data_IF_166395137543
#
_entry.id   IF_166395137543
#
_cell.length_a   1.000
_cell.length_b   1.000
_cell.length_c   1.000
_cell.angle_alpha   90.00
_cell.angle_beta   90.00
_cell.angle_gamma   90.00
#
_symmetry.space_group_name_H-M   'P 1'
#
loop_
_entity.id
_entity.type
_entity.pdbx_description
1 polymer ?
#
# COMPACT_ATOMS: atom_id res chain seq x y z
N UNK A 1 19.93 1.64 7.60
CA UNK A 1 20.07 1.54 6.71
C UNK A 1 19.09 1.36 6.20
N UNK A 2 18.76 0.80 6.19
CA UNK A 2 17.83 0.57 5.79
C UNK A 2 16.26 -0.40 5.73
N UNK A 3 16.63 -0.31 7.07
CA UNK A 3 15.27 -1.14 7.24
C UNK A 3 13.80 -0.09 7.47
N UNK A 4 14.24 0.93 7.34
CA UNK A 4 13.34 2.13 7.17
C UNK A 4 12.43 2.35 5.87
N UNK A 5 12.75 1.16 5.17
CA UNK A 5 11.99 1.04 3.74
C UNK A 5 10.83 -0.23 3.68
N UNK A 6 10.31 -0.42 4.53
CA UNK A 6 9.06 -1.48 4.92
C UNK A 6 7.89 -0.62 4.10
N UNK A 7 7.46 -1.87 3.14
CA UNK A 7 6.15 -1.64 2.21
C UNK A 7 4.91 -2.36 2.76
N UNK A 8 4.35 -1.82 3.04
CA UNK A 8 2.92 -2.81 3.18
C UNK A 8 1.68 -1.68 2.68
N UNK A 9 0.98 -2.83 2.21
CA UNK A 9 -0.83 -2.36 1.62
C UNK A 9 -1.71 -2.35 2.87
N UNK A 10 -2.53 -1.55 2.86
CA UNK A 10 -3.65 -1.67 3.50
C UNK A 10 -4.86 -1.11 2.68
N UNK A 11 -5.12 -2.75 2.40
CA UNK A 11 -7.15 -2.73 1.97
C UNK A 11 -7.93 -2.30 3.18
N UNK A 12 -8.85 -1.46 2.26
CA UNK A 12 -9.86 -0.66 3.35
C UNK A 12 -11.01 -0.59 2.37
N UNK A 13 -12.15 -1.45 3.03
CA UNK A 13 -13.40 -1.40 2.80
C UNK A 13 -14.50 -0.49 3.55
N UNK A 14 -15.32 0.17 2.66
CA UNK A 14 -15.99 1.11 3.65
C UNK A 14 -17.61 0.81 3.29
N UNK A 15 -17.99 1.77 3.81
CA UNK A 15 -19.72 1.58 3.72
C UNK A 15 -19.98 2.31 2.19
N UNK A 16 -20.92 1.18 1.55
CA UNK A 16 -21.48 1.61 0.24
C UNK A 16 -21.88 3.17 0.51
N UNK A 17 -21.61 4.19 -0.68
CA UNK A 17 -21.66 5.38 -0.97
C UNK A 17 -21.06 6.46 -0.28
N UNK A 18 -20.00 6.17 0.87
CA UNK A 18 -19.55 7.00 1.40
C UNK A 18 -17.66 7.25 0.84
N UNK A 19 -17.89 7.16 -0.15
CA UNK A 19 -16.48 6.84 -0.66
C UNK A 19 -15.92 8.68 -0.70
N UNK A 20 -16.98 9.28 -0.56
CA UNK A 20 -16.67 10.63 -0.70
C UNK A 20 -15.89 11.19 0.40
N UNK A 21 -16.86 10.73 1.31
CA UNK A 21 -16.40 11.06 2.84
C UNK A 21 -15.64 10.72 3.70
N UNK A 22 -15.46 9.57 3.10
CA UNK A 22 -13.80 8.89 3.33
C UNK A 22 -12.91 9.26 2.99
N UNK A 23 -12.88 9.69 1.62
CA UNK A 23 -11.93 10.11 0.73
C UNK A 23 -11.47 11.87 2.28
N UNK A 24 -12.43 12.85 2.66
CA UNK A 24 -12.94 14.12 2.99
C UNK A 24 -12.06 13.45 4.11
N UNK A 25 -12.00 12.62 5.33
CA UNK A 25 -12.00 11.92 6.11
C UNK A 25 -9.94 11.98 6.02
N UNK A 26 -9.80 11.18 5.02
CA UNK A 26 -8.76 11.11 5.17
C UNK A 26 -7.73 12.34 5.02
N UNK A 27 -8.35 12.84 4.04
CA UNK A 27 -8.01 14.15 3.78
C UNK A 27 -7.86 14.70 5.11
N UNK A 28 -8.85 14.84 6.03
CA UNK A 28 -8.25 15.46 7.98
C UNK A 28 -7.11 15.00 8.02
N UNK A 29 -6.79 13.35 7.85
CA UNK A 29 -5.84 13.26 8.47
C UNK A 29 -4.88 13.78 8.27
N UNK A 30 -4.45 14.34 7.01
CA UNK A 30 -3.36 14.44 6.59
C UNK A 30 -2.50 13.28 5.98
N UNK A 31 -3.24 12.40 5.22
CA UNK A 31 -2.72 11.07 5.00
C UNK A 31 -1.94 11.51 3.63
N UNK A 32 -2.78 12.25 3.03
CA UNK A 32 -2.10 12.64 1.64
C UNK A 32 -0.86 13.23 1.51
N UNK A 33 -0.65 13.84 2.66
CA UNK A 33 0.77 14.67 2.40
C UNK A 33 1.98 13.58 3.47
N UNK A 34 1.08 12.74 4.13
CA UNK A 34 1.94 12.04 5.12
C UNK A 34 3.38 11.33 4.61
N UNK A 35 4.52 11.35 4.85
CA UNK A 35 5.53 10.60 4.39
C UNK A 35 5.95 9.73 3.91
N UNK A 36 4.42 8.68 4.67
CA UNK A 36 5.02 7.42 4.73
C UNK A 36 3.88 6.57 4.24
N UNK A 37 3.12 7.92 3.40
CA UNK A 37 1.94 7.23 2.58
C UNK A 37 2.58 7.58 1.39
N UNK A 38 2.73 6.10 0.16
CA UNK A 38 2.98 6.07 -0.95
C UNK A 38 2.26 6.37 -2.09
N UNK A 39 0.85 6.13 -1.79
CA UNK A 39 -0.04 6.55 -3.04
C UNK A 39 -1.09 6.04 -2.26
N UNK A 40 -2.47 6.53 -2.97
CA UNK A 40 -3.79 6.06 -2.46
C UNK A 40 -4.13 5.84 -3.75
N UNK A 41 -5.20 4.55 -3.90
CA UNK A 41 -5.59 4.07 -5.56
C UNK A 41 -7.38 3.52 -5.21
N UNK A 42 -8.26 4.08 -5.56
CA UNK A 42 -9.67 3.60 -5.51
C UNK A 42 -9.74 2.24 -6.53
N UNK A 43 -10.01 1.32 -5.91
CA UNK A 43 -9.99 -0.03 -6.03
C UNK A 43 -11.80 -0.67 -6.85
N UNK A 44 -11.69 -1.36 -7.55
CA UNK A 44 -13.09 -1.93 -7.54
C UNK A 44 -12.67 -3.55 -7.02
N UNK A 45 -13.75 -4.18 -6.03
CA UNK A 45 -13.81 -5.70 -5.93
C UNK A 45 -14.21 -5.50 -4.66
N UNK A 46 -13.30 -6.64 -3.62
CA UNK A 46 -13.65 -6.53 -2.40
C UNK A 46 -13.60 -5.35 -1.85
N UNK A 47 -12.19 -4.81 -1.91
CA UNK A 47 -12.32 -3.47 -1.25
C UNK A 47 -12.03 -2.37 -1.74
N UNK A 48 -11.94 -0.89 -1.38
CA UNK A 48 -12.63 -0.03 -1.89
C UNK A 48 -11.31 0.98 -1.80
N UNK A 49 -10.72 1.03 -0.97
CA UNK A 49 -9.24 1.61 -1.49
C UNK A 49 -7.88 0.73 -1.31
N UNK A 50 -6.95 1.29 -1.81
CA UNK A 50 -5.61 0.36 -1.52
C UNK A 50 -4.69 1.88 -0.89
N UNK A 51 -4.37 1.92 0.07
CA UNK A 51 -3.30 2.82 0.57
C UNK A 51 -1.94 1.98 0.91
N UNK A 52 -1.20 2.47 0.04
CA UNK A 52 -0.01 2.30 0.28
C UNK A 52 1.23 3.00 0.96
N UNK A 53 1.74 2.11 1.89
CA UNK A 53 2.94 2.74 3.10
C UNK A 53 3.95 2.26 2.48
N UNK A 54 5.68 3.14 2.90
CA UNK A 54 6.38 2.92 3.07
C UNK A 54 7.17 3.72 4.07
N UNK A 55 7.91 3.21 4.68
CA UNK A 55 8.86 3.69 5.58
C UNK A 55 9.33 2.90 7.31
N UNK A 56 9.12 3.43 7.76
CA UNK A 56 9.03 2.69 9.30
C UNK A 56 7.98 1.97 9.59
N UNK A 57 8.27 1.19 10.61
CA UNK A 57 6.93 0.26 10.71
C UNK A 57 6.18 0.96 11.82
N UNK A 58 6.56 0.90 12.56
CA UNK A 58 5.93 2.15 13.81
C UNK A 58 5.34 3.19 13.41
N UNK A 59 6.11 3.76 12.40
CA UNK A 59 4.99 5.28 11.72
C UNK A 59 3.94 4.80 10.79
N UNK A 60 4.00 3.87 10.40
CA UNK A 60 2.97 2.66 9.29
C UNK A 60 1.83 2.70 10.69
N UNK A 61 2.78 1.85 11.45
CA UNK A 61 1.22 1.11 12.03
C UNK A 61 0.57 2.18 12.98
N UNK A 62 0.80 3.31 13.04
CA UNK A 62 0.53 4.38 13.94
C UNK A 62 -0.71 5.15 13.10
N UNK A 63 -0.15 4.79 11.66
CA UNK A 63 -1.34 5.56 10.57
C UNK A 63 -2.38 4.62 10.15
N UNK A 64 -2.15 3.13 10.08
CA UNK A 64 -2.89 2.19 10.36
C UNK A 64 -3.94 1.98 11.08
N UNK A 65 -3.17 2.29 12.33
CA UNK A 65 -4.78 2.55 13.48
C UNK A 65 -5.61 3.46 13.37
N UNK A 66 -5.23 4.74 12.75
CA UNK A 66 -5.87 5.68 13.21
C UNK A 66 -6.91 5.41 11.75
N UNK A 67 -6.28 4.63 10.28
CA UNK A 67 -7.36 4.80 9.63
C UNK A 67 -8.33 3.97 10.02
N UNK A 68 -8.59 2.58 11.03
CA UNK A 68 -9.36 1.93 11.25
C UNK A 68 -10.40 2.57 12.17
N UNK A 69 -9.90 4.07 12.67
CA UNK A 69 -10.62 4.46 13.80
C UNK A 69 -11.67 5.25 12.89
N UNK A 70 -11.52 5.35 11.58
CA UNK A 70 -12.30 6.65 10.76
C UNK A 70 -13.41 5.86 10.75
N UNK A 71 -14.54 7.05 10.19
CA UNK A 71 -15.89 6.80 10.40
C UNK A 71 -15.96 6.19 8.88
N UNK A 72 -17.35 5.17 8.78
CA UNK A 72 -16.85 4.28 7.31
C UNK A 72 -16.50 3.48 7.20
N UNK A 73 -15.04 2.75 8.10
CA UNK A 73 -14.43 2.09 7.73
C UNK A 73 -15.49 0.74 8.17
N UNK A 74 -15.54 -0.25 7.70
CA UNK A 74 -16.32 -1.48 7.73
C UNK A 74 -14.73 -2.92 8.14
N UNK A 75 -14.18 -2.60 7.51
CA UNK A 75 -13.37 -3.73 7.63
C UNK A 75 -11.66 -3.54 6.99
N UNK A 76 -10.29 -3.52 7.43
CA UNK A 76 -9.48 -3.54 6.66
C UNK A 76 -8.54 -4.57 6.69
N UNK A 77 -7.16 -4.53 5.62
CA UNK A 77 -6.75 -5.89 5.90
C UNK A 77 -5.07 -5.50 5.09
N UNK A 78 -4.54 -5.75 5.99
CA UNK A 78 -2.97 -5.50 5.53
C UNK A 78 -2.08 -6.86 5.33
N UNK A 79 -1.65 -6.37 3.86
CA UNK A 79 -0.87 -6.98 3.14
C UNK A 79 1.00 -6.70 3.42
N UNK A 80 1.43 -7.41 3.96
CA UNK A 80 3.16 -7.23 3.37
C UNK A 80 3.73 -7.60 2.79
N UNK A 81 4.48 -6.90 1.85
CA UNK A 81 5.39 -8.21 0.57
C UNK A 81 6.22 -8.79 1.17
N UNK A 82 5.83 -9.66 0.79
CA UNK A 82 7.19 -11.23 1.10
C UNK A 82 8.42 -10.91 0.29
N UNK A 83 9.73 -10.47 1.10
CA UNK A 83 10.36 -10.34 -0.41
C UNK A 83 11.81 -11.62 -0.40
N UNK A 84 11.27 -12.14 -1.91
CA UNK A 84 12.23 -13.36 -2.14
C UNK A 84 13.66 -13.20 -2.61
N UNK A 85 13.98 -12.49 -1.87
CA UNK A 85 15.56 -12.07 -2.31
C UNK A 85 15.80 -12.92 -3.56
N UNK A 86 16.12 -14.22 -3.41
CA UNK A 86 16.70 -14.55 -4.01
C UNK A 86 16.01 -14.60 -5.51
N UNK A 87 14.69 -15.28 -5.06
CA UNK A 87 14.20 -15.06 -6.47
C UNK A 87 13.89 -13.88 -7.10
N UNK A 88 13.65 -12.89 -6.43
CA UNK A 88 13.55 -11.27 -7.20
C UNK A 88 14.85 -11.41 -8.27
N UNK A 89 15.94 -11.82 -7.84
CA UNK A 89 17.02 -11.79 -8.54
C UNK A 89 17.22 -12.54 -9.28
N UNK A 90 17.17 -13.89 -9.32
CA UNK A 90 16.58 -14.85 -10.44
C UNK A 90 15.95 -14.39 -11.73
N UNK A 91 14.52 -14.15 -11.49
CA UNK A 91 13.98 -13.33 -12.02
C UNK A 91 14.23 -12.10 -13.06
N UNK A 92 14.45 -11.22 -12.37
CA UNK A 92 15.02 -10.37 -13.11
C UNK A 92 16.65 -10.48 -14.21
N UNK A 93 17.87 -11.44 -13.27
CA UNK A 93 18.43 -11.96 -13.97
C UNK A 93 18.30 -12.76 -15.90
N UNK A 94 17.00 -13.70 -15.15
CA UNK A 94 16.55 -14.07 -16.57
C UNK A 94 15.83 -13.35 -17.78
N UNK A 95 15.01 -12.43 -17.16
CA UNK A 95 14.56 -11.40 -18.02
C UNK A 95 15.81 -10.13 -18.73
N UNK A 96 16.45 -10.47 -18.11
CA UNK A 96 17.80 -9.88 -18.82
C UNK A 96 18.36 -10.17 -19.94
N UNK A 97 18.46 -11.54 -19.82
CA UNK A 97 19.07 -12.68 -20.60
C UNK A 97 18.29 -12.74 -21.63
N UNK A 98 16.75 -13.09 -21.64
CA UNK A 98 15.98 -12.79 -22.51
C UNK A 98 15.50 -11.77 -23.36
N UNK A 99 15.81 -10.51 -22.76
CA UNK A 99 15.63 -9.95 -23.76
C UNK A 99 16.91 -9.60 -24.41
N UNK A 100 17.78 -9.63 -24.32
CA UNK A 100 19.18 -9.69 -24.76
C UNK A 100 19.50 -10.76 -25.91
N UNK A 101 18.85 -11.72 -25.92
CA UNK A 101 18.25 -12.93 -26.75
C UNK A 101 17.43 -12.30 -28.27
N UNK A 102 16.18 -11.58 -27.28
CA UNK A 102 15.31 -10.82 -28.17
C UNK A 102 15.80 -9.66 -29.41
N UNK A 103 17.06 -9.09 -28.78
CA UNK A 103 17.11 -8.37 -29.53
C UNK A 103 17.82 -8.29 -30.72
N UNK A 104 18.57 -9.91 -30.29
CA UNK A 104 19.56 -10.16 -31.70
C UNK A 104 18.62 -10.55 -32.78
#
# INVERSE_FOLDING_TARGET
MTEENNRMYVLVQIKPGKEQEFADEIAKLGLIRDPTVDKIDFVHGSFDFIITFCGPINDIDGRILEIRLLPYVLRTETLIPFKLFKWEERVMKQNKIDLSKKRK
#
